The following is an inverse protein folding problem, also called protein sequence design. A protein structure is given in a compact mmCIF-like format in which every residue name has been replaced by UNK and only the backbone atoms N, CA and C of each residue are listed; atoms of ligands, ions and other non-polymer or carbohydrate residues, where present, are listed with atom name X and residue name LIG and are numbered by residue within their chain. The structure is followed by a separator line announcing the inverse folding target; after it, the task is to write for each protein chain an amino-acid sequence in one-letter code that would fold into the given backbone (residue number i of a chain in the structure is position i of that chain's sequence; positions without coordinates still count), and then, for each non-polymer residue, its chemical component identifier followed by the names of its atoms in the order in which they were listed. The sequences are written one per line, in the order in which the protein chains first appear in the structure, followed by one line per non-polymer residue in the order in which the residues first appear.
data_IF_802848530753
#
_entry.id   IF_802848530753
#
_cell.length_a   1.000
_cell.length_b   1.000
_cell.length_c   1.000
_cell.angle_alpha   90.00
_cell.angle_beta   90.00
_cell.angle_gamma   90.00
#
_symmetry.space_group_name_H-M   'P 1'
#
loop_
_entity.id
_entity.type
_entity.pdbx_description
1 polymer ?
#
# COMPACT_ATOMS: atom_id res chain seq x y z
N UNK A 1 11.46 3.42 -1.18
CA UNK A 1 10.22 3.89 -0.21
C UNK A 1 10.63 4.26 1.13
N UNK A 2 10.22 5.21 1.93
CA UNK A 2 10.54 5.26 3.47
C UNK A 2 9.54 6.17 3.96
N UNK A 3 9.07 5.64 4.94
CA UNK A 3 7.71 5.98 6.40
C UNK A 3 7.66 5.81 7.48
N UNK A 4 7.17 6.23 8.60
CA UNK A 4 7.80 6.33 10.09
C UNK A 4 6.66 5.47 10.16
N UNK A 5 7.56 4.74 11.50
CA UNK A 5 6.83 3.20 12.05
C UNK A 5 5.22 3.22 12.04
N UNK A 6 4.91 4.45 12.50
CA UNK A 6 3.50 4.79 13.21
C UNK A 6 2.65 4.21 12.42
N UNK A 7 3.05 4.25 10.94
CA UNK A 7 1.92 4.07 9.44
C UNK A 7 1.86 2.29 9.59
N UNK A 8 2.66 1.72 10.09
CA UNK A 8 2.09 0.28 10.49
C UNK A 8 0.85 -0.01 11.02
N UNK A 9 0.94 1.22 12.49
CA UNK A 9 -0.34 0.73 13.25
C UNK A 9 -1.45 0.39 12.51
N UNK A 10 -1.91 0.96 11.54
CA UNK A 10 -3.00 1.32 10.88
C UNK A 10 -2.60 -0.06 9.19
N UNK A 11 -1.44 -0.76 8.76
CA UNK A 11 -0.88 -0.92 7.83
C UNK A 11 -0.85 -2.45 7.85
N UNK A 12 -0.89 -2.87 9.13
CA UNK A 12 -0.59 -3.94 10.17
C UNK A 12 -1.99 -5.42 10.16
N UNK A 13 -2.27 -6.07 10.41
CA UNK A 13 -1.44 -7.12 9.31
C UNK A 13 -1.45 -7.01 7.76
N UNK A 14 -0.86 -7.23 6.66
CA UNK A 14 -1.25 -7.16 5.67
C UNK A 14 -2.27 -7.77 4.88
N UNK A 15 -3.16 -7.58 4.36
CA UNK A 15 -4.33 -8.04 3.75
C UNK A 15 -3.49 -9.27 3.10
N UNK A 16 -4.64 -10.47 2.79
CA UNK A 16 -3.80 -11.59 1.93
C UNK A 16 -3.88 -11.60 0.66
N UNK A 17 -4.63 -10.84 0.34
CA UNK A 17 -4.49 -10.88 -1.40
C UNK A 17 -3.83 -10.05 -2.37
N UNK A 18 -3.49 -8.43 -1.09
CA UNK A 18 -2.90 -7.23 -2.09
C UNK A 18 -1.47 -8.11 -2.94
N UNK A 19 -1.70 -7.42 -4.14
CA UNK A 19 -0.73 -7.23 -5.09
C UNK A 19 0.67 -7.20 -4.78
N UNK A 20 1.08 -5.73 -4.10
CA UNK A 20 2.13 -5.42 -3.81
C UNK A 20 2.02 -4.66 -1.86
N UNK A 21 3.38 -5.06 -1.12
CA UNK A 21 2.94 -4.41 0.20
C UNK A 21 2.78 -2.27 -0.11
N UNK A 22 3.69 -2.67 -0.94
CA UNK A 22 4.65 -1.05 -1.35
C UNK A 22 3.16 -0.53 -1.68
N UNK A 23 3.07 -0.56 -2.24
CA UNK A 23 1.58 -0.41 -3.10
C UNK A 23 0.49 0.07 -1.57
N UNK A 24 0.30 -0.70 -1.31
CA UNK A 24 -0.84 -1.01 -0.02
C UNK A 24 -0.06 0.41 1.13
N UNK A 25 0.88 0.21 1.22
CA UNK A 25 1.92 1.23 2.04
C UNK A 25 1.42 2.46 1.94
N UNK A 26 1.74 2.72 0.28
CA UNK A 26 1.69 3.39 -0.24
C UNK A 26 0.05 4.40 -0.02
N UNK A 27 -1.01 3.96 -0.48
CA UNK A 27 -2.16 4.30 -0.40
C UNK A 27 -2.90 4.57 0.95
N UNK A 28 -2.38 3.88 2.14
CA UNK A 28 -2.83 3.93 3.40
C UNK A 28 -1.86 5.50 3.74
N UNK A 29 -0.57 5.65 3.23
CA UNK A 29 0.12 7.02 3.39
C UNK A 29 -0.32 8.28 3.05
N UNK A 30 -1.15 7.81 1.84
CA UNK A 30 -1.94 9.03 1.41
C UNK A 30 -3.43 9.55 1.85
N UNK A 31 -3.78 8.11 2.46
CA UNK A 31 -5.26 8.71 3.43
C UNK A 31 -4.53 9.53 4.82
N UNK A 32 -3.58 8.75 5.31
CA UNK A 32 -3.77 8.95 6.72
C UNK A 32 -2.44 9.89 7.25
N UNK A 33 -1.90 10.22 5.97
CA UNK A 33 -0.29 11.38 6.13
C UNK A 33 -0.16 12.32 5.07
N UNK A 34 1.22 13.06 4.48
CA UNK A 34 1.03 13.74 3.55
C UNK A 34 2.52 12.70 3.02
N UNK A 35 2.26 12.67 1.89
CA UNK A 35 3.43 11.96 1.62
C UNK A 35 3.98 13.45 0.16
N UNK A 36 5.96 12.58 -0.16
CA UNK A 36 6.16 13.88 -0.91
C UNK A 36 6.56 13.10 -2.08
N UNK A 37 6.42 13.21 -3.12
CA UNK A 37 7.56 12.64 -4.41
C UNK A 37 9.03 13.52 -4.65
N UNK A 38 9.85 12.48 -4.11
CA UNK A 38 11.31 13.80 -4.13
C UNK A 38 11.37 13.30 -5.79
N UNK A 39 11.61 14.86 -6.93
CA UNK A 39 12.41 14.46 -8.29
C UNK A 39 13.87 13.94 -7.62
N UNK A 40 14.68 13.72 -7.22
CA UNK A 40 16.23 13.36 -6.83
C UNK A 40 16.32 11.69 -7.02
N UNK A 41 17.38 11.97 -7.58
CA UNK A 41 17.75 10.26 -7.81
C UNK A 41 18.62 9.78 -6.54
N UNK A 42 17.64 8.87 -5.75
CA UNK A 42 18.60 8.35 -4.10
C UNK A 42 18.91 7.30 -4.19
N UNK A 43 18.25 6.66 -5.03
CA UNK A 43 18.37 4.88 -5.52
C UNK A 43 19.05 4.52 -5.98
N UNK A 44 19.73 3.80 -6.46
CA UNK A 44 20.61 3.53 -7.46
C UNK A 44 20.03 1.68 -7.69
N UNK A 45 19.11 1.33 -8.85
CA UNK A 45 18.79 0.17 -8.89
C UNK A 45 19.60 -0.74 -10.32
N UNK A 46 20.41 -1.21 -9.57
CA UNK A 46 20.65 -2.16 -10.68
C UNK A 46 20.34 -3.29 -11.03
N UNK A 47 19.89 -3.57 -12.25
CA UNK A 47 19.50 -4.76 -12.89
C UNK A 47 20.76 -5.88 -13.77
N UNK A 48 20.18 -7.05 -13.82
CA UNK A 48 21.42 -8.28 -14.54
C UNK A 48 20.01 -8.54 -15.47
N UNK A 49 20.51 -9.26 -16.52
CA UNK A 49 20.07 -10.08 -16.98
C UNK A 49 18.84 -10.96 -16.85
N UNK A 50 19.08 -11.94 -15.45
CA UNK A 50 18.93 -12.89 -14.98
C UNK A 50 17.40 -12.16 -13.79
N UNK A 51 17.49 -10.95 -13.70
CA UNK A 51 16.16 -10.36 -12.96
C UNK A 51 14.69 -10.97 -13.18
N UNK A 52 14.44 -11.67 -12.17
CA UNK A 52 13.30 -12.21 -12.33
C UNK A 52 11.75 -11.18 -12.65
N UNK A 53 12.45 -9.82 -12.53
CA UNK A 53 11.62 -8.92 -12.66
C UNK A 53 11.44 -8.18 -14.69
N UNK A 54 10.40 -8.46 -15.56
CA UNK A 54 10.26 -7.83 -16.70
C UNK A 54 9.64 -6.82 -16.60
N UNK A 55 9.93 -5.42 -17.93
CA UNK A 55 10.06 -4.19 -18.10
C UNK A 55 8.59 -4.37 -18.58
N UNK A 56 7.53 -5.44 -18.81
CA UNK A 56 6.53 -5.10 -19.91
C UNK A 56 5.69 -6.27 -18.65
N UNK A 57 4.41 -5.47 -18.28
CA UNK A 57 3.37 -6.22 -17.48
C UNK A 57 3.03 -6.91 -18.43
N UNK A 58 3.15 -8.41 -18.21
CA UNK A 58 2.30 -9.27 -19.02
C UNK A 58 0.78 -9.59 -18.56
N UNK A 59 0.34 -8.98 -17.47
CA UNK A 59 -0.94 -8.82 -17.01
C UNK A 59 -2.13 -8.34 -17.98
N UNK A 60 -3.07 -9.05 -18.25
CA UNK A 60 -4.29 -8.68 -19.30
C UNK A 60 -5.04 -6.94 -18.40
N UNK A 61 -5.81 -6.35 -19.33
CA UNK A 61 -5.98 -5.82 -18.83
C UNK A 61 -7.13 -6.01 -17.70
N UNK A 62 -7.60 -7.01 -17.87
CA UNK A 62 -8.80 -7.59 -16.97
C UNK A 62 -8.24 -7.80 -15.43
N UNK A 63 -7.31 -8.13 -15.71
CA UNK A 63 -6.02 -8.51 -14.67
C UNK A 63 -5.83 -7.31 -13.67
N UNK A 64 -5.42 -6.30 -14.80
CA UNK A 64 -5.10 -4.88 -13.88
C UNK A 64 -6.04 -4.60 -13.20
N UNK A 65 -7.35 -4.60 -13.82
CA UNK A 65 -9.07 -4.04 -13.15
C UNK A 65 -9.08 -4.88 -11.85
N UNK A 66 -9.16 -6.13 -12.04
CA UNK A 66 -9.36 -7.26 -11.44
C UNK A 66 -8.38 -6.87 -9.71
N UNK A 67 -6.88 -6.50 -10.15
CA UNK A 67 -6.27 -5.99 -8.79
C UNK A 67 -6.09 -4.87 -8.18
N UNK A 68 -7.12 -3.50 -9.12
CA UNK A 68 -7.51 -2.35 -8.50
C UNK A 68 -8.58 -2.65 -7.68
N UNK A 69 -9.50 -3.19 -8.28
CA UNK A 69 -11.18 -3.62 -7.06
C UNK A 69 -10.61 -4.24 -5.91
N UNK A 70 -9.47 -5.11 -6.06
CA UNK A 70 -9.17 -5.90 -4.98
C UNK A 70 -8.62 -4.95 -3.58
N UNK A 71 -7.75 -3.78 -4.23
CA UNK A 71 -6.86 -2.84 -3.73
C UNK A 71 -8.21 -2.13 -2.66
N UNK A 72 -8.80 -1.62 -3.88
CA UNK A 72 -9.94 -1.07 -3.31
C UNK A 72 -10.70 -1.13 -1.79
N UNK A 73 -11.37 -2.86 -2.26
CA UNK A 73 -11.77 -3.41 -1.71
C UNK A 73 -11.10 -3.45 0.21
N UNK A 74 -10.40 -3.93 0.07
CA UNK A 74 -9.58 -3.93 1.11
C UNK A 74 -9.07 -2.38 1.61
N UNK A 75 -8.67 -1.80 1.11
CA UNK A 75 -8.53 -0.36 1.10
C UNK A 75 -9.87 0.24 2.70
N UNK A 76 -11.45 -0.65 1.46
CA UNK A 76 -12.27 -0.02 2.50
C UNK A 76 -12.37 -1.10 3.63
N UNK A 77 -12.36 -2.56 3.82
CA UNK A 77 -12.60 -2.76 5.05
C UNK A 77 -11.71 -2.17 6.23
N UNK A 78 -10.56 -1.99 5.54
CA UNK A 78 -9.46 -1.09 6.29
C UNK A 78 -10.08 0.01 7.34
N UNK A 79 -10.48 0.87 6.55
CA UNK A 79 -10.63 2.23 6.58
C UNK A 79 -11.74 2.04 8.03
N UNK A 80 -13.44 1.07 7.76
CA UNK A 80 -14.11 0.71 8.08
C UNK A 80 -13.60 0.54 9.93
N UNK A 81 -13.04 -0.73 9.36
CA UNK A 81 -12.31 -1.38 10.99
C UNK A 81 -11.29 -0.19 11.82
N UNK A 82 -10.41 0.22 11.34
CA UNK A 82 -10.13 1.27 11.68
C UNK A 82 -10.68 2.28 12.55
N UNK A 83 -11.53 2.40 11.59
CA UNK A 83 -12.77 3.92 12.38
C UNK A 83 -13.62 3.46 13.51
N UNK A 84 -13.85 2.24 13.55
CA UNK A 84 -14.37 1.30 15.27
C UNK A 84 -13.32 1.46 15.95
N UNK A 85 -11.82 0.94 15.85
CA UNK A 85 -10.94 1.07 16.80
C UNK A 85 -10.68 2.46 17.37
N UNK A 86 -10.79 3.44 16.59
CA UNK A 86 -10.66 4.85 16.99
C UNK A 86 -11.89 5.28 17.60
N UNK A 87 -13.07 5.12 17.14
CA UNK A 87 -14.07 5.38 18.41
C UNK A 87 -14.31 4.50 19.92
N UNK A 88 -14.28 3.06 19.61
CA UNK A 88 -14.16 2.36 20.96
C UNK A 88 -12.80 3.13 21.89
N UNK A 89 -11.55 3.72 21.46
CA UNK A 89 -10.45 4.12 22.32
C UNK A 89 -10.83 5.33 22.52
N UNK A 90 -11.64 6.60 21.83
CA UNK A 90 -12.18 7.68 22.41
C UNK A 90 -13.20 7.53 23.52
N UNK A 91 -14.09 6.58 23.25
CA UNK A 91 -15.04 6.36 24.40
C UNK A 91 -14.69 6.12 25.31
N UNK A 92 -13.38 5.21 25.67
CA UNK A 92 -12.83 4.89 26.99
C UNK A 92 -11.92 5.95 27.78
N UNK A 93 -12.16 7.25 26.90
CA UNK A 93 -11.49 8.41 27.53
C UNK A 93 -12.32 9.34 28.20
#
# INVERSE_FOLDING_TARGET
MAFKRELLDVALPFPPNIPMHDVWLGLLAEIKGNVVFLNEKLVLYRRHDKNASFMESKNSVLRKIQLRLLLISNLAIRLVSATNQNNVKNNLK
#
